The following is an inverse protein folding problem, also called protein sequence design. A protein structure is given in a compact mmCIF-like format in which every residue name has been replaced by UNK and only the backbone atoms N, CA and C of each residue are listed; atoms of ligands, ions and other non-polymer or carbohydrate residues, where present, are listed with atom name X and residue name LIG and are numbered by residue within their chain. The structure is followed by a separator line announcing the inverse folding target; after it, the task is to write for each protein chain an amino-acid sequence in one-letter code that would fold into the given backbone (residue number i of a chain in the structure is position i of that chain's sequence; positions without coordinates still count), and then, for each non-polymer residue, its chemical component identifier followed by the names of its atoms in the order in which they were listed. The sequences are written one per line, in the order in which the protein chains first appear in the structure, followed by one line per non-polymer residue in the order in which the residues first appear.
data_IF_320705735862
#
_entry.id   IF_320705735862
#
_cell.length_a   1.000
_cell.length_b   1.000
_cell.length_c   1.000
_cell.angle_alpha   90.00
_cell.angle_beta   90.00
_cell.angle_gamma   90.00
#
_symmetry.space_group_name_H-M   'P 1'
#
loop_
_entity.id
_entity.type
_entity.pdbx_description
1 polymer ?
#
# COMPACT_ATOMS: atom_id res chain seq x y z
N UNK A 1 -24.16 -0.21 1.93
CA UNK A 1 -24.51 -1.38 2.25
C UNK A 1 -25.00 -1.65 0.66
N UNK A 2 -24.35 -3.31 1.24
CA UNK A 2 -24.34 -3.93 -0.24
C UNK A 2 -25.60 -4.50 -0.77
N UNK A 3 -26.88 -4.92 -0.09
CA UNK A 3 -28.07 -4.92 -0.08
C UNK A 3 -28.53 -4.23 -0.57
N UNK A 4 -28.60 -2.81 -0.44
CA UNK A 4 -29.25 -1.34 -0.55
C UNK A 4 -28.55 -1.14 -1.53
N UNK A 5 -27.15 -1.67 -2.34
CA UNK A 5 -27.07 -1.09 -3.82
C UNK A 5 -27.62 -2.32 -4.82
N UNK A 6 -28.10 -3.60 -4.19
CA UNK A 6 -28.51 -4.57 -5.07
C UNK A 6 -30.21 -4.11 -5.61
N UNK A 7 -30.90 -3.39 -4.27
CA UNK A 7 -32.27 -3.26 -4.75
C UNK A 7 -32.48 -2.02 -6.04
N UNK A 8 -31.45 -1.32 -5.51
CA UNK A 8 -31.40 0.09 -6.86
C UNK A 8 -30.58 -0.55 -8.33
N UNK A 9 -30.33 -1.80 -8.66
CA UNK A 9 -30.04 -3.17 -9.77
C UNK A 9 -28.59 -2.68 -9.61
N UNK A 10 -28.09 -2.67 -9.20
CA UNK A 10 -26.36 -2.73 -9.03
C UNK A 10 -25.78 -3.89 -9.03
N UNK A 11 -25.32 -4.70 -9.62
CA UNK A 11 -24.68 -6.03 -9.03
C UNK A 11 -23.48 -6.23 -8.50
N UNK A 12 -24.00 -6.31 -7.03
CA UNK A 12 -22.96 -6.98 -5.85
C UNK A 12 -21.55 -7.38 -6.19
N UNK A 13 -22.26 -8.53 -6.61
CA UNK A 13 -21.09 -9.56 -7.20
C UNK A 13 -20.24 -9.35 -8.37
N UNK A 14 -21.30 -8.80 -9.31
CA UNK A 14 -20.07 -8.32 -10.67
C UNK A 14 -18.91 -7.06 -9.95
N UNK A 15 -19.31 -6.18 -9.16
CA UNK A 15 -19.19 -4.99 -9.05
C UNK A 15 -17.20 -5.51 -8.04
N UNK A 16 -18.01 -6.90 -7.29
CA UNK A 16 -17.02 -7.23 -6.11
C UNK A 16 -16.00 -7.82 -7.49
N UNK A 17 -16.01 -8.30 -8.34
CA UNK A 17 -14.99 -9.14 -9.02
C UNK A 17 -14.44 -8.04 -9.82
N UNK A 18 -14.82 -6.90 -10.30
CA UNK A 18 -14.30 -5.91 -11.65
C UNK A 18 -13.31 -5.42 -10.78
N UNK A 19 -13.63 -4.91 -9.40
CA UNK A 19 -12.66 -4.42 -8.52
C UNK A 19 -11.37 -5.37 -7.86
N UNK A 20 -11.82 -6.82 -7.98
CA UNK A 20 -10.62 -7.77 -7.17
C UNK A 20 -9.97 -7.78 -8.85
N UNK A 21 -10.23 -7.89 -10.19
CA UNK A 21 -9.38 -8.06 -11.30
C UNK A 21 -8.76 -6.66 -11.49
N UNK A 22 -9.44 -5.78 -11.49
CA UNK A 22 -8.51 -4.41 -11.90
C UNK A 22 -7.23 -4.26 -10.33
N UNK A 23 -7.36 -4.72 -9.48
CA UNK A 23 -6.94 -4.68 -8.23
C UNK A 23 -5.29 -5.11 -8.53
N UNK A 24 -5.88 -6.54 -8.81
CA UNK A 24 -5.40 -8.00 -9.29
C UNK A 24 -3.97 -7.39 -10.55
N UNK A 25 -5.00 -6.90 -11.45
CA UNK A 25 -3.91 -5.89 -12.59
C UNK A 25 -3.26 -5.22 -12.02
N UNK A 26 -3.59 -3.96 -11.54
CA UNK A 26 -2.59 -3.07 -10.78
C UNK A 26 -1.61 -3.84 -10.12
N UNK A 27 -1.89 -4.47 -9.18
CA UNK A 27 -0.72 -5.19 -8.85
C UNK A 27 0.22 -5.90 -9.65
N UNK A 28 0.00 -6.92 -10.62
CA UNK A 28 0.64 -7.24 -11.52
C UNK A 28 1.50 -6.51 -12.24
N UNK A 29 1.15 -5.00 -12.63
CA UNK A 29 2.32 -4.51 -12.82
C UNK A 29 3.30 -3.72 -12.20
N UNK A 30 2.78 -3.27 -10.89
CA UNK A 30 3.88 -3.26 -9.93
C UNK A 30 4.81 -4.23 -9.67
N UNK A 31 4.54 -5.58 -10.04
CA UNK A 31 5.32 -6.90 -9.72
C UNK A 31 6.23 -6.33 -11.32
N UNK A 32 5.66 -6.54 -12.26
CA UNK A 32 6.49 -6.72 -13.51
C UNK A 32 7.59 -5.30 -13.73
N UNK A 33 6.88 -4.04 -12.93
CA UNK A 33 7.86 -3.01 -12.76
C UNK A 33 9.64 -3.85 -11.67
N UNK A 34 8.75 -4.39 -10.56
CA UNK A 34 9.83 -4.80 -9.57
C UNK A 34 10.70 -5.72 -10.01
N UNK A 35 10.25 -6.62 -11.04
CA UNK A 35 11.25 -8.10 -11.49
C UNK A 35 12.37 -7.52 -12.84
N UNK A 36 11.57 -6.06 -13.05
CA UNK A 36 12.10 -5.94 -14.87
C UNK A 36 12.77 -4.61 -14.64
N UNK A 37 12.84 -3.46 -13.71
CA UNK A 37 13.62 -2.42 -13.57
C UNK A 37 13.92 -2.37 -12.10
N UNK A 38 13.07 -2.84 -11.11
CA UNK A 38 13.97 -2.50 -9.75
C UNK A 38 15.10 -3.94 -9.47
N UNK A 39 15.39 -4.94 -9.89
CA UNK A 39 15.76 -5.88 -9.70
C UNK A 39 16.43 -6.34 -10.89
N UNK A 40 16.15 -6.07 -12.21
CA UNK A 40 16.64 -7.21 -13.23
C UNK A 40 16.30 -8.84 -13.28
N UNK A 41 15.82 -9.08 -12.57
CA UNK A 41 15.62 -10.19 -12.57
C UNK A 41 14.14 -10.83 -11.89
N UNK A 42 13.61 -12.09 -12.15
CA UNK A 42 12.99 -12.97 -10.82
C UNK A 42 13.52 -13.68 -10.26
N UNK A 43 13.81 -13.09 -8.73
CA UNK A 43 14.38 -13.22 -7.18
C UNK A 43 13.32 -14.24 -6.14
N UNK A 44 13.70 -15.10 -5.69
CA UNK A 44 12.74 -16.05 -4.65
C UNK A 44 12.38 -14.51 -3.41
N UNK A 45 11.69 -13.90 -2.90
CA UNK A 45 11.64 -12.99 -1.83
C UNK A 45 12.05 -11.33 -2.11
N UNK A 46 12.01 -10.97 -3.57
CA UNK A 46 12.24 -10.00 -3.67
C UNK A 46 11.32 -8.86 -3.76
N UNK A 47 9.80 -9.44 -3.49
CA UNK A 47 9.22 -8.27 -2.76
C UNK A 47 9.25 -7.70 -1.46
N UNK A 48 10.25 -8.56 -0.15
CA UNK A 48 10.79 -8.10 0.20
C UNK A 48 9.45 -7.34 1.78
N UNK A 49 8.52 -7.80 1.91
CA UNK A 49 7.37 -7.34 2.54
C UNK A 49 6.84 -6.12 2.02
N UNK A 50 7.35 -5.90 0.44
CA UNK A 50 6.26 -4.50 0.24
C UNK A 50 5.27 -4.59 0.00
N UNK A 51 4.50 -6.14 0.09
CA UNK A 51 2.69 -6.10 0.41
C UNK A 51 2.33 -5.99 2.07
N UNK A 52 2.98 -5.62 2.43
CA UNK A 52 2.60 -5.03 3.90
C UNK A 52 3.18 -3.77 3.94
N UNK A 53 3.95 -2.88 3.45
CA UNK A 53 3.83 -1.57 3.14
C UNK A 53 2.52 -0.85 2.71
N UNK A 54 1.94 -1.71 1.73
CA UNK A 54 1.42 -1.16 0.79
C UNK A 54 0.00 -1.41 1.30
N UNK A 55 -0.41 -2.49 2.34
CA UNK A 55 -1.34 -2.48 3.51
C UNK A 55 -1.53 -1.30 4.72
N UNK A 56 -0.06 -0.84 4.76
CA UNK A 56 -0.29 0.32 5.58
C UNK A 56 -0.38 1.45 5.26
N UNK A 57 0.07 1.65 3.86
CA UNK A 57 -0.33 2.93 2.97
C UNK A 57 -2.42 2.84 2.54
N UNK A 58 -2.70 1.88 2.25
CA UNK A 58 -3.69 1.69 2.39
C UNK A 58 -4.64 2.06 3.63
N UNK A 59 -4.06 1.68 5.02
CA UNK A 59 -4.51 1.69 6.28
C UNK A 59 -4.36 3.55 6.46
N UNK A 60 -3.26 3.86 6.20
CA UNK A 60 -2.84 5.34 6.25
C UNK A 60 -3.68 6.52 5.36
N UNK A 61 -4.12 6.17 3.97
CA UNK A 61 -5.00 6.62 3.16
C UNK A 61 -6.20 6.68 3.34
N UNK A 62 -6.50 6.11 4.74
CA UNK A 62 -8.52 6.34 5.72
C UNK A 62 -9.04 5.20 4.04
N UNK A 63 -8.88 4.75 3.88
CA UNK A 63 -9.66 3.88 2.70
C UNK A 63 -9.95 4.90 1.56
N UNK A 64 -9.71 6.03 1.37
CA UNK A 64 -9.72 6.21 0.10
C UNK A 64 -8.36 6.47 -1.01
N UNK A 65 -8.83 6.31 -1.77
CA UNK A 65 -7.76 6.36 -3.13
C UNK A 65 -6.97 7.30 -3.14
N UNK A 66 -7.51 8.73 -2.68
CA UNK A 66 -6.22 9.68 -2.97
C UNK A 66 -5.38 9.57 -1.69
N UNK A 67 -6.27 9.53 -0.53
CA UNK A 67 -5.31 9.58 0.68
C UNK A 67 -3.72 7.78 0.84
N UNK A 68 -4.51 7.13 0.19
CA UNK A 68 -3.41 5.84 -0.49
C UNK A 68 -2.47 7.00 -1.37
N UNK A 69 -2.86 6.99 -2.30
CA UNK A 69 -1.69 7.66 -3.23
C UNK A 69 -1.10 9.06 -2.76
N UNK A 70 -1.16 9.55 -2.20
CA UNK A 70 -0.63 10.41 -0.71
C UNK A 70 0.61 9.63 -0.31
N UNK A 71 -0.10 8.83 0.76
CA UNK A 71 0.53 8.43 1.89
C UNK A 71 1.50 7.26 0.49
N UNK A 72 1.30 6.48 -0.16
CA UNK A 72 2.78 5.61 -1.51
C UNK A 72 3.45 6.91 -1.89
N UNK A 73 3.10 7.86 -1.98
CA UNK A 73 4.28 8.84 -2.50
C UNK A 73 5.58 9.32 -1.55
N UNK A 74 4.48 9.83 -0.02
CA UNK A 74 5.49 10.02 1.45
C UNK A 74 6.59 8.68 1.40
N UNK A 75 5.50 7.52 1.29
CA UNK A 75 6.54 6.21 1.80
C UNK A 75 7.33 6.05 0.96
N UNK A 76 6.84 6.15 -0.54
CA UNK A 76 7.99 6.24 -1.72
C UNK A 76 9.21 6.88 -1.75
N UNK A 77 8.69 8.19 -1.34
CA UNK A 77 10.09 9.30 -1.08
C UNK A 77 11.08 8.93 0.10
N UNK A 78 10.45 8.55 1.08
CA UNK A 78 11.10 7.98 2.62
C UNK A 78 12.10 6.77 1.94
N UNK A 79 11.79 5.91 1.31
CA UNK A 79 11.92 5.25 0.85
C UNK A 79 13.63 5.19 -0.24
N UNK A 80 13.28 6.32 -0.90
CA UNK A 80 14.11 7.04 -1.80
C UNK A 80 15.46 7.74 -0.71
N UNK A 81 15.17 8.39 -0.50
CA UNK A 81 15.90 8.89 0.94
C UNK A 81 16.59 8.37 1.52
N UNK A 82 16.46 6.98 2.12
CA UNK A 82 16.81 5.62 3.24
C UNK A 82 17.86 5.34 1.63
N UNK A 83 17.73 4.47 0.65
CA UNK A 83 18.38 5.01 -0.44
C UNK A 83 19.81 5.11 -0.72
N UNK A 84 19.64 6.73 -0.92
CA UNK A 84 20.37 7.68 -0.71
C UNK A 84 21.61 7.82 0.21
N UNK A 85 21.07 7.76 0.97
CA UNK A 85 21.73 8.12 2.20
C UNK A 85 22.65 6.86 2.44
N UNK A 86 22.02 5.61 2.20
CA UNK A 86 22.98 4.22 2.29
C UNK A 86 23.90 4.26 0.99
N UNK A 87 24.11 4.88 -0.28
CA UNK A 87 24.71 5.08 -1.54
C UNK A 87 26.25 6.24 -0.57
N UNK A 88 25.56 6.86 -0.14
CA UNK A 88 26.56 8.43 0.23
C UNK A 88 27.88 8.14 1.33
N UNK A 89 27.80 7.31 2.08
CA UNK A 89 28.76 6.76 3.15
C UNK A 89 28.56 8.00 4.51
N UNK A 90 27.38 8.49 4.16
CA UNK A 90 28.18 10.26 5.14
C UNK A 90 27.70 10.86 6.35
N UNK A 91 26.86 9.86 6.84
CA UNK A 91 26.41 10.14 7.84
C UNK A 91 26.42 9.72 8.95
N UNK A 92 26.79 8.16 9.17
CA UNK A 92 27.57 7.42 10.29
C UNK A 92 28.34 6.00 9.73
N UNK A 93 29.30 5.94 10.38
CA UNK A 93 29.67 4.19 10.39
C UNK A 93 28.91 3.20 10.91
N UNK A 94 27.73 3.38 11.22
CA UNK A 94 26.70 2.15 11.49
C UNK A 94 25.45 1.93 10.24
N UNK A 95 25.55 1.62 9.86
CA UNK A 95 24.53 1.24 8.04
C UNK A 95 22.89 0.93 8.84
N UNK A 96 23.13 0.58 10.34
CA UNK A 96 21.69 0.37 11.25
C UNK A 96 20.83 1.55 11.73
N UNK A 97 21.20 2.14 11.53
CA UNK A 97 20.37 3.74 11.87
C UNK A 97 19.92 4.53 10.54
N UNK A 98 20.79 4.17 9.90
CA UNK A 98 19.81 4.48 8.46
C UNK A 98 18.40 3.67 8.10
N UNK A 99 18.64 2.81 8.31
CA UNK A 99 17.07 1.40 8.06
C UNK A 99 16.28 1.96 8.69
N UNK A 100 16.72 2.93 10.76
CA UNK A 100 15.65 3.16 11.35
C UNK A 100 14.17 4.49 10.08
N UNK A 101 15.26 5.65 9.11
CA UNK A 101 14.32 6.47 8.64
C UNK A 101 12.84 6.23 8.21
N UNK A 102 12.75 5.28 7.35
CA UNK A 102 10.97 5.05 6.84
C UNK A 102 10.47 4.98 8.57
N UNK A 103 10.93 4.07 9.45
CA UNK A 103 9.81 3.65 10.71
C UNK A 103 9.62 5.27 11.06
N UNK A 104 10.50 5.95 11.25
CA UNK A 104 10.34 7.15 11.84
C UNK A 104 9.63 7.97 11.34
N UNK A 105 10.01 8.44 10.06
CA UNK A 105 9.05 8.51 9.06
C UNK A 105 6.89 8.32 8.99
N UNK A 106 7.50 7.18 9.19
CA UNK A 106 5.87 6.20 9.60
C UNK A 106 5.10 6.69 11.02
N UNK A 107 6.28 6.40 11.86
CA UNK A 107 5.74 7.40 12.93
C UNK A 107 5.42 8.71 13.37
N UNK A 108 6.21 9.58 12.72
CA UNK A 108 5.51 10.89 12.83
C UNK A 108 4.27 11.50 12.06
N UNK A 109 4.65 10.68 10.82
CA UNK A 109 3.13 10.55 9.87
C UNK A 109 1.59 10.14 10.67
N UNK A 110 2.29 8.82 11.09
CA UNK A 110 0.69 8.10 12.04
C UNK A 110 0.36 9.02 13.32
N UNK A 111 1.14 9.99 14.08
CA UNK A 111 0.99 10.63 15.19
C UNK A 111 0.42 12.35 14.83
N UNK A 112 0.62 12.70 13.67
CA UNK A 112 0.46 14.11 13.49
C UNK A 112 -0.40 13.75 12.18
N UNK A 113 -1.12 13.12 11.18
CA UNK A 113 -1.76 13.37 10.21
C UNK A 113 -2.65 12.11 9.98
N UNK A 114 -2.54 11.37 10.92
CA UNK A 114 -3.51 9.78 10.87
C UNK A 114 -4.61 9.93 11.70
N UNK A 115 -5.97 10.71 11.35
CA UNK A 115 -6.84 10.93 12.43
C UNK A 115 -7.46 9.29 12.41
N UNK A 116 -8.77 9.34 13.25
CA UNK A 116 -9.84 7.42 13.09
C UNK A 116 -9.94 7.67 11.99
N UNK A 117 -8.78 6.05 11.50
CA UNK A 117 -9.59 5.47 10.07
C UNK A 117 -10.50 4.41 10.35
N UNK A 118 -11.41 4.85 9.85
CA UNK A 118 -12.66 3.66 9.76
C UNK A 118 -12.51 2.95 8.69
N UNK A 119 -12.64 1.43 8.72
CA UNK A 119 -13.14 0.57 7.51
C UNK A 119 -14.32 0.64 7.33
N UNK A 120 -14.27 0.67 5.84
CA UNK A 120 -15.81 0.34 4.98
C UNK A 120 -16.22 -0.81 5.75
N UNK A 121 -17.76 -0.97 6.52
CA UNK A 121 -18.39 -1.39 7.46
C UNK A 121 -18.68 -2.94 6.66
N UNK A 122 -18.35 -3.27 5.37
CA UNK A 122 -19.06 -4.54 5.37
C UNK A 122 -17.76 -5.30 4.84
N UNK A 123 -16.22 -4.71 5.11
CA UNK A 123 -15.16 -5.34 4.91
C UNK A 123 -15.13 -6.95 5.38
N UNK A 124 -14.64 -7.80 4.65
CA UNK A 124 -14.29 -9.34 5.06
C UNK A 124 -15.94 -10.38 5.21
N UNK A 125 -16.58 -9.12 4.86
CA UNK A 125 -18.37 -10.18 5.50
C UNK A 125 -18.44 -10.83 3.76
N UNK A 126 -19.01 -12.48 3.64
CA UNK A 126 -19.37 -12.85 2.71
C UNK A 126 -20.76 -11.86 2.42
N UNK A 127 -21.13 -11.86 0.90
CA UNK A 127 -22.52 -11.91 0.48
C UNK A 127 -23.11 -12.66 -0.07
N UNK A 128 -23.93 -12.97 0.56
CA UNK A 128 -25.13 -14.11 0.18
C UNK A 128 -26.26 -13.27 -0.33
N UNK A 129 -26.87 -13.55 -1.82
CA UNK A 129 -27.90 -13.16 -1.64
C UNK A 129 -29.36 -13.60 -1.20
N UNK A 130 -29.74 -13.27 -0.98
CA UNK A 130 -30.89 -13.64 0.12
C UNK A 130 -32.35 -13.31 -1.09
#
# INVERSE_FOLDING_TARGET
HPSAAETVGVSVIGMRYLNVIMGGGIAGLAGAYLSLEAVGSFERGMTNGKGFVALAVMIFGRWNPVGAWGAALLFGYASAVQTQFQFRDWLTDDPQFIGIIPFVVTIVVLAGFVGRARPPASIGQPYSRE
#
